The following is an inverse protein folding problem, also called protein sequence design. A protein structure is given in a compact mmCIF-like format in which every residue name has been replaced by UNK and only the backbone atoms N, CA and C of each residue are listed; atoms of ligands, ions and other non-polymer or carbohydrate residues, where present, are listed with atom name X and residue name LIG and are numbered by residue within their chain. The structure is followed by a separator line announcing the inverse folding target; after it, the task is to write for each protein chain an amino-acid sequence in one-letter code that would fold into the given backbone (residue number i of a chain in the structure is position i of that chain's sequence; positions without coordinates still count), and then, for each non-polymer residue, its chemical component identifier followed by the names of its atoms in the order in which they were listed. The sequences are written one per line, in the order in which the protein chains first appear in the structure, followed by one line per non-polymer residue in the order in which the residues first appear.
data_IF_686437861626
#
_entry.id   IF_686437861626
#
_cell.length_a   1.000
_cell.length_b   1.000
_cell.length_c   1.000
_cell.angle_alpha   90.00
_cell.angle_beta   90.00
_cell.angle_gamma   90.00
#
_symmetry.space_group_name_H-M   'P 1'
#
loop_
_entity.id
_entity.type
_entity.pdbx_description
1 polymer ?
#
# COMPACT_ATOMS: atom_id res chain seq x y z
N UNK A 1 14.62 7.41 -1.81
CA UNK A 1 13.59 8.20 -1.24
C UNK A 1 12.24 6.53 -0.92
N UNK A 2 11.91 6.90 -0.17
CA UNK A 2 10.66 6.12 0.79
C UNK A 2 9.19 5.99 0.54
N UNK A 3 8.48 5.65 -0.06
CA UNK A 3 7.07 5.77 0.12
C UNK A 3 6.35 4.71 0.92
N UNK A 4 5.30 5.51 1.23
CA UNK A 4 4.28 4.64 1.74
C UNK A 4 3.23 4.51 0.57
N UNK A 5 2.85 3.53 0.21
CA UNK A 5 1.97 3.57 -0.67
C UNK A 5 0.38 2.42 -0.13
N UNK A 6 -0.70 2.83 -1.23
CA UNK A 6 -2.15 1.97 -0.93
C UNK A 6 -2.30 1.18 -2.50
N UNK A 7 -2.23 -0.40 -2.37
CA UNK A 7 -3.29 -0.83 -3.38
C UNK A 7 -4.12 -1.56 -3.27
N UNK A 8 -4.53 -2.01 -4.60
CA UNK A 8 -6.44 -2.38 -4.04
C UNK A 8 -6.43 -3.49 -4.86
N UNK A 9 -6.92 -4.52 -4.65
CA UNK A 9 -7.18 -5.51 -5.01
C UNK A 9 -8.59 -5.57 -6.71
N UNK A 10 -8.63 -6.03 -7.16
CA UNK A 10 -10.05 -6.65 -8.17
C UNK A 10 -10.55 -6.80 -7.44
N UNK A 11 -10.87 -7.43 -5.94
CA UNK A 11 -11.66 -7.68 -5.17
C UNK A 11 -12.08 -6.62 -4.57
N UNK A 12 -11.68 -5.71 -4.54
CA UNK A 12 -11.46 -4.28 -3.42
C UNK A 12 -11.12 -4.21 -2.20
N UNK A 13 -10.00 -4.91 -2.17
CA UNK A 13 -9.21 -5.44 -0.60
C UNK A 13 -8.06 -3.87 -0.81
N UNK A 14 -7.67 -4.05 0.33
CA UNK A 14 -6.64 -2.50 0.19
C UNK A 14 -5.40 -2.86 1.21
N UNK A 15 -4.05 -3.38 0.75
CA UNK A 15 -3.22 -3.00 1.17
C UNK A 15 -1.98 -1.78 1.45
N UNK A 16 -1.69 -1.51 2.73
CA UNK A 16 -0.62 -0.33 2.99
C UNK A 16 0.22 -0.65 3.68
N UNK A 17 1.47 -0.39 3.07
CA UNK A 17 2.89 -1.13 2.78
C UNK A 17 4.18 0.31 2.86
N UNK A 18 5.55 0.17 3.02
CA UNK A 18 5.95 0.96 2.55
C UNK A 18 7.53 0.65 2.27
N UNK A 19 8.47 1.24 1.11
CA UNK A 19 9.29 0.61 0.36
C UNK A 19 9.80 1.98 -0.17
N UNK A 20 11.19 1.19 -0.44
CA UNK A 20 11.71 2.20 -1.75
C UNK A 20 11.70 2.52 -2.58
N UNK A 21 11.16 1.51 -3.51
CA UNK A 21 10.35 0.87 -5.30
C UNK A 21 9.08 0.36 -5.34
N UNK A 22 8.17 0.82 -5.59
CA UNK A 22 6.46 0.63 -5.00
C UNK A 22 6.14 -0.23 -6.64
N UNK A 23 6.94 -0.35 -7.84
CA UNK A 23 6.79 -1.21 -9.01
C UNK A 23 7.38 -2.23 -8.78
N UNK A 24 8.96 -2.24 -7.84
CA UNK A 24 9.27 -3.95 -7.60
C UNK A 24 8.20 -4.36 -6.59
N UNK A 25 7.28 -3.67 -6.15
CA UNK A 25 6.97 -4.04 -4.86
C UNK A 25 5.72 -4.71 -5.26
N UNK A 26 4.90 -3.64 -6.09
CA UNK A 26 3.56 -3.85 -6.73
C UNK A 26 3.79 -5.22 -7.86
N UNK A 27 4.76 -5.19 -8.40
CA UNK A 27 4.94 -6.79 -8.97
C UNK A 27 5.44 -7.88 -8.11
N UNK A 28 5.84 -8.07 -6.87
CA UNK A 28 5.86 -8.86 -6.08
C UNK A 28 4.39 -9.06 -5.24
N UNK A 29 3.54 -7.92 -5.27
CA UNK A 29 2.21 -8.25 -4.74
C UNK A 29 1.56 -9.39 -6.38
N UNK A 30 1.78 -9.02 -6.89
CA UNK A 30 0.87 -9.68 -7.75
C UNK A 30 1.68 -10.64 -8.75
N UNK A 31 2.63 -11.52 -8.02
CA UNK A 31 3.65 -12.75 -8.80
C UNK A 31 2.71 -13.88 -7.97
N UNK A 32 3.06 -14.89 -9.03
CA UNK A 32 2.31 -15.91 -8.04
C UNK A 32 3.15 -16.81 -7.02
N UNK A 33 4.36 -16.08 -7.08
CA UNK A 33 5.28 -16.69 -6.03
C UNK A 33 5.16 -16.01 -4.55
N UNK A 34 4.33 -14.91 -4.69
CA UNK A 34 4.15 -14.15 -3.37
C UNK A 34 3.41 -15.20 -2.56
N UNK A 35 3.87 -15.03 -0.72
CA UNK A 35 3.64 -15.82 -0.33
C UNK A 35 3.04 -15.28 0.85
N UNK A 36 2.93 -13.92 0.55
CA UNK A 36 1.93 -12.84 2.12
C UNK A 36 0.44 -12.71 1.96
N UNK A 37 0.09 -12.40 2.73
CA UNK A 37 -1.45 -11.88 2.65
C UNK A 37 -1.96 -11.40 1.28
N UNK A 38 -1.60 -11.01 0.59
CA UNK A 38 -1.83 -10.19 -0.61
C UNK A 38 -1.72 -11.58 -1.61
N UNK A 39 -1.30 -12.22 -1.58
CA UNK A 39 -1.33 -13.42 -2.59
C UNK A 39 -2.74 -14.52 -2.26
N UNK A 40 -3.55 -14.27 -1.91
CA UNK A 40 -5.32 -14.30 -1.87
C UNK A 40 -5.51 -13.62 -2.63
N UNK A 41 -5.24 -12.23 -3.43
CA UNK A 41 -6.28 -11.48 -4.18
C UNK A 41 -5.58 -11.36 -5.27
N UNK A 42 -5.91 -10.72 -6.65
CA UNK A 42 -5.38 -10.57 -7.39
C UNK A 42 -5.50 -9.15 -8.24
N UNK A 43 -4.66 -8.69 -9.23
CA UNK A 43 -5.07 -7.31 -9.72
C UNK A 43 -4.63 -6.42 -8.90
N UNK A 44 -3.66 -6.29 -8.30
CA UNK A 44 -3.55 -5.01 -7.42
C UNK A 44 -3.22 -4.50 -7.64
N UNK A 45 -3.53 -3.02 -8.12
CA UNK A 45 -2.85 -1.56 -8.31
C UNK A 45 -2.93 -0.52 -7.43
N UNK A 46 -1.96 0.65 -7.85
CA UNK A 46 -1.82 1.86 -6.78
C UNK A 46 -2.70 3.13 -7.18
N UNK A 47 -3.34 2.82 -5.91
CA UNK A 47 -4.18 3.66 -6.01
C UNK A 47 -3.71 5.09 -5.40
N UNK A 48 -2.93 4.97 -4.21
CA UNK A 48 -2.25 6.28 -3.36
C UNK A 48 -0.76 6.33 -3.14
N UNK A 49 0.03 6.82 -2.98
CA UNK A 49 0.98 7.14 -2.28
C UNK A 49 1.62 8.35 -1.80
N UNK A 50 2.75 8.16 -0.94
CA UNK A 50 3.30 9.40 0.12
C UNK A 50 5.01 9.45 -0.02
N UNK A 51 5.15 10.13 -0.26
CA UNK A 51 6.72 9.96 0.08
C UNK A 51 7.52 10.76 0.82
N UNK A 52 8.94 9.86 1.40
CA UNK A 52 9.32 10.50 2.95
C UNK A 52 10.98 10.64 2.34
N UNK A 53 11.67 11.09 3.14
CA UNK A 53 12.95 11.31 2.88
C UNK A 53 13.54 9.92 3.65
N UNK A 54 13.13 9.51 5.20
CA UNK A 54 13.60 8.54 5.79
C UNK A 54 13.16 7.48 5.61
N UNK A 55 13.43 5.99 6.10
CA UNK A 55 12.64 4.69 6.09
C UNK A 55 11.83 5.45 7.39
N UNK A 56 12.09 5.57 8.59
CA UNK A 56 11.62 6.05 10.09
C UNK A 56 9.84 6.82 9.76
N UNK A 57 10.62 8.12 8.65
CA UNK A 57 9.46 8.96 8.60
C UNK A 57 8.26 7.70 8.11
N UNK A 58 8.53 7.11 6.87
CA UNK A 58 7.50 6.30 5.95
C UNK A 58 6.93 5.17 6.86
N UNK A 59 7.63 4.51 8.04
CA UNK A 59 7.31 3.51 8.39
C UNK A 59 6.06 4.35 9.80
N UNK A 60 5.60 5.42 10.10
CA UNK A 60 5.28 5.83 11.15
C UNK A 60 3.71 6.30 10.54
N UNK A 61 4.19 6.72 8.92
CA UNK A 61 2.47 7.25 8.25
C UNK A 61 1.96 5.92 8.20
N UNK A 62 2.48 4.30 7.56
CA UNK A 62 2.36 4.02 7.23
C UNK A 62 1.50 2.96 8.35
N UNK A 63 2.39 3.28 9.36
CA UNK A 63 1.28 2.65 10.98
C UNK A 63 0.00 3.60 11.44
N UNK A 64 0.46 4.80 10.84
CA UNK A 64 -0.80 5.64 11.14
C UNK A 64 -2.27 4.78 10.01
N UNK A 65 -1.88 4.82 9.25
CA UNK A 65 -2.40 4.48 7.64
C UNK A 65 -3.34 3.23 8.19
N UNK A 66 -3.11 2.66 8.41
CA UNK A 66 -3.14 1.09 9.29
C UNK A 66 -4.42 1.28 10.37
N UNK A 67 -4.04 2.11 11.13
CA UNK A 67 -5.12 2.26 12.13
C UNK A 67 -6.18 2.68 11.64
N UNK A 68 -6.50 3.78 10.18
CA UNK A 68 -7.82 4.32 9.97
C UNK A 68 -8.11 3.52 9.19
N UNK A 69 -7.93 2.85 8.16
CA UNK A 69 -7.94 1.64 7.00
C UNK A 69 -9.18 1.28 7.48
N UNK A 70 -10.13 1.68 5.83
CA UNK A 70 -11.28 1.49 6.10
C UNK A 70 -12.23 2.74 7.20
N UNK A 71 -11.89 3.64 7.35
CA UNK A 71 -12.57 4.89 7.60
C UNK A 71 -13.29 5.84 6.37
N UNK A 72 -13.86 6.84 7.28
CA UNK A 72 -13.80 8.34 6.23
C UNK A 72 -12.83 8.60 6.04
N UNK A 73 -12.07 8.45 6.93
CA UNK A 73 -10.33 9.79 6.60
C UNK A 73 -9.39 8.65 5.36
N UNK A 74 -9.24 7.36 5.58
CA UNK A 74 -9.10 6.44 4.61
C UNK A 74 -9.50 6.52 3.01
N UNK A 75 -10.63 6.77 3.17
CA UNK A 75 -11.37 6.81 1.75
C UNK A 75 -11.92 8.22 1.06
N UNK A 76 -11.00 9.15 2.51
CA UNK A 76 -11.08 10.42 1.52
C UNK A 76 -9.63 10.62 0.91
N UNK A 77 -8.96 10.23 1.56
CA UNK A 77 -7.32 10.33 0.91
C UNK A 77 -7.37 9.87 -0.14
N UNK A 78 -7.71 8.39 -0.88
CA UNK A 78 -8.10 8.05 -1.76
C UNK A 78 -8.68 8.71 -2.67
N UNK A 79 -9.98 8.93 -2.72
CA UNK A 79 -10.77 9.78 -3.47
C UNK A 79 -9.54 11.09 -3.94
N UNK A 80 -8.47 11.52 -3.84
CA UNK A 80 -8.12 12.87 -4.35
C UNK A 80 -7.55 12.54 -5.36
#
# INVERSE_FOLDING_TARGET
MHYVYVIRSQEGRYYIGSTENIEKRLKQHNSKSNRGWTNRFTGWTEVYREEFETRLEARRREREMKKTRGSKKFKALLEK
#
